data_IF_097926532448
#
_entry.id   IF_097926532448
#
_cell.length_a   1.000
_cell.length_b   1.000
_cell.length_c   1.000
_cell.angle_alpha   90.00
_cell.angle_beta   90.00
_cell.angle_gamma   90.00
#
_symmetry.space_group_name_H-M   'P 1'
#
loop_
_entity.id
_entity.type
_entity.pdbx_description
1 polymer ?
#
# COMPACT_ATOMS: atom_id res chain seq x y z
N UNK A 1 26.17 -68.98 -28.79
CA UNK A 1 26.74 -67.64 -29.24
C UNK A 1 26.11 -66.94 -28.03
N UNK A 2 27.42 -67.03 -27.05
CA UNK A 2 27.33 -66.20 -25.71
C UNK A 2 27.42 -64.69 -25.35
N UNK A 3 26.89 -63.97 -25.73
CA UNK A 3 27.22 -62.31 -25.06
C UNK A 3 27.55 -61.82 -23.66
N UNK A 4 28.74 -61.92 -24.00
CA UNK A 4 29.28 -61.09 -22.25
C UNK A 4 28.63 -59.87 -21.99
N UNK A 5 27.61 -59.37 -20.74
CA UNK A 5 27.79 -58.11 -20.38
C UNK A 5 28.74 -57.61 -19.80
N UNK A 6 29.62 -56.27 -20.55
CA UNK A 6 30.86 -55.85 -19.68
C UNK A 6 29.61 -54.45 -18.71
N UNK A 7 30.23 -54.35 -17.34
CA UNK A 7 29.49 -53.50 -16.46
C UNK A 7 30.42 -52.35 -16.45
N UNK A 8 30.24 -50.85 -16.41
CA UNK A 8 30.74 -50.34 -16.39
C UNK A 8 30.22 -49.15 -14.82
N UNK A 9 31.00 -48.91 -13.91
CA UNK A 9 30.62 -48.39 -12.68
C UNK A 9 30.46 -46.74 -12.96
N UNK A 10 29.11 -46.27 -13.01
CA UNK A 10 29.24 -44.62 -13.35
C UNK A 10 29.14 -44.04 -11.65
N UNK A 11 30.29 -43.44 -12.05
CA UNK A 11 30.92 -42.33 -10.93
C UNK A 11 29.75 -41.24 -10.54
N UNK A 12 28.47 -41.48 -9.35
CA UNK A 12 28.07 -40.22 -9.44
C UNK A 12 28.75 -39.02 -8.54
N UNK A 13 28.93 -38.19 -9.42
CA UNK A 13 29.83 -36.92 -8.71
C UNK A 13 28.77 -35.92 -7.57
N UNK A 14 28.50 -36.27 -6.83
CA UNK A 14 27.20 -35.51 -5.61
C UNK A 14 27.59 -33.90 -5.78
N UNK A 15 27.48 -33.23 -6.61
CA UNK A 15 27.56 -31.78 -6.88
C UNK A 15 26.37 -30.89 -5.84
N UNK A 16 26.93 -31.23 -4.89
CA UNK A 16 27.02 -30.04 -3.03
C UNK A 16 26.71 -28.55 -3.31
N UNK A 17 25.49 -28.49 -4.32
CA UNK A 17 24.43 -26.90 -4.79
C UNK A 17 24.56 -26.43 -3.09
N UNK A 18 25.14 -25.65 -2.45
CA UNK A 18 25.13 -24.87 -1.11
C UNK A 18 24.48 -23.75 -1.85
N UNK A 19 22.84 -23.89 -1.80
CA UNK A 19 22.22 -22.82 -1.67
C UNK A 19 22.62 -22.27 -0.44
N UNK A 20 23.17 -20.90 -0.68
CA UNK A 20 23.43 -19.57 0.27
C UNK A 20 22.20 -19.54 0.58
N UNK A 21 21.65 -19.69 1.60
CA UNK A 21 20.23 -18.86 2.05
C UNK A 21 20.75 -17.32 2.66
N UNK A 22 20.69 -16.64 1.43
CA UNK A 22 20.55 -15.20 2.16
C UNK A 22 19.63 -15.18 3.09
N UNK A 23 19.97 -14.89 4.42
CA UNK A 23 19.36 -14.72 5.82
C UNK A 23 19.13 -13.04 5.59
N UNK A 24 17.59 -12.94 5.14
CA UNK A 24 17.09 -11.61 5.18
C UNK A 24 17.47 -11.22 6.72
N UNK A 25 18.32 -10.12 6.73
CA UNK A 25 18.88 -9.34 8.23
C UNK A 25 17.50 -8.83 9.03
N UNK A 26 16.90 -9.22 9.62
CA UNK A 26 15.60 -8.67 10.09
C UNK A 26 15.98 -7.47 11.19
N UNK A 27 15.34 -6.04 10.31
CA UNK A 27 15.44 -4.91 10.21
C UNK A 27 14.29 -4.23 11.57
N UNK A 28 14.81 -3.44 12.25
CA UNK A 28 14.10 -2.55 13.62
C UNK A 28 13.83 -1.43 12.67
N UNK A 29 12.46 -1.14 12.02
CA UNK A 29 12.29 0.49 11.98
C UNK A 29 12.17 1.30 13.00
N UNK A 30 12.55 2.76 13.24
CA UNK A 30 12.37 3.45 14.29
C UNK A 30 12.34 4.67 13.34
N UNK A 31 11.23 5.18 14.38
CA UNK A 31 11.06 7.10 14.00
C UNK A 31 10.33 7.55 14.88
N UNK A 32 10.31 8.78 14.79
CA UNK A 32 8.96 9.89 15.33
C UNK A 32 8.21 10.24 14.88
N UNK A 33 6.85 10.22 15.47
CA UNK A 33 5.97 10.56 15.30
C UNK A 33 4.79 11.35 15.85
N UNK A 34 4.88 12.76 15.88
CA UNK A 34 3.49 13.73 16.21
C UNK A 34 2.43 13.10 15.73
N UNK A 35 1.27 13.14 16.83
CA UNK A 35 -0.13 12.94 16.77
C UNK A 35 -0.54 13.59 17.65
N UNK A 36 -2.01 14.45 17.19
CA UNK A 36 -2.73 15.20 17.62
C UNK A 36 -3.55 14.61 19.08
N UNK A 37 -3.23 12.94 19.09
CA UNK A 37 -3.88 12.54 20.17
C UNK A 37 -3.20 10.78 20.11
N UNK A 38 -3.48 10.30 21.21
CA UNK A 38 -2.95 9.05 21.74
C UNK A 38 -2.99 8.00 20.60
N UNK A 39 -1.74 7.71 19.88
CA UNK A 39 -1.65 6.22 19.29
C UNK A 39 -1.95 5.09 20.03
N UNK A 40 -2.72 4.38 20.05
CA UNK A 40 -3.29 3.08 20.24
C UNK A 40 -2.70 2.13 19.84
N UNK A 41 -2.20 2.21 18.06
CA UNK A 41 -1.74 1.29 17.27
C UNK A 41 -1.02 1.99 16.57
N UNK A 42 0.20 0.93 16.04
CA UNK A 42 0.83 1.40 14.80
C UNK A 42 2.02 0.19 13.89
N UNK A 43 1.44 -0.40 13.24
CA UNK A 43 1.70 -1.17 11.70
C UNK A 43 2.81 -0.75 11.21
N UNK A 44 3.90 -1.68 10.12
CA UNK A 44 4.15 -1.51 9.13
C UNK A 44 3.49 -2.64 7.66
N UNK A 45 3.41 -2.18 6.84
CA UNK A 45 2.89 -3.29 5.59
C UNK A 45 3.70 -3.40 4.20
N UNK A 46 3.84 -4.30 3.76
CA UNK A 46 4.08 -4.22 3.02
C UNK A 46 3.46 -4.65 1.34
N UNK A 47 2.51 -3.90 1.11
CA UNK A 47 1.37 -4.04 0.27
C UNK A 47 1.63 -4.50 -1.23
N UNK A 48 2.15 -5.17 -1.36
CA UNK A 48 2.86 -5.31 -2.72
C UNK A 48 2.63 -7.09 -2.59
N UNK A 49 2.61 -7.86 -0.79
CA UNK A 49 3.04 -8.76 -0.50
C UNK A 49 1.72 -9.20 0.48
N UNK A 50 1.07 -8.44 0.24
CA UNK A 50 -0.15 -8.53 1.85
C UNK A 50 -1.15 -8.34 0.87
N UNK A 51 -2.32 -9.19 1.13
CA UNK A 51 -4.07 -9.01 0.73
C UNK A 51 -4.36 -8.20 1.42
N UNK A 52 -5.07 -6.98 0.73
CA UNK A 52 -5.47 -5.83 1.08
C UNK A 52 -6.96 -6.10 1.88
N UNK A 53 -7.35 -6.86 1.74
CA UNK A 53 -8.63 -7.11 3.10
C UNK A 53 -8.14 -7.85 3.85
N UNK A 54 -7.18 -8.53 4.04
CA UNK A 54 -6.60 -8.82 5.47
C UNK A 54 -6.23 -7.56 6.31
N UNK A 55 -5.51 -6.49 5.18
CA UNK A 55 -5.13 -5.04 6.15
C UNK A 55 -6.23 -4.39 6.55
N UNK A 56 -7.33 -4.49 5.93
CA UNK A 56 -8.55 -3.43 5.93
C UNK A 56 -9.69 -4.18 7.09
N UNK A 57 -9.55 -5.50 7.34
CA UNK A 57 -10.60 -5.62 8.49
C UNK A 57 -9.67 -5.91 9.49
N UNK A 58 -8.35 -5.65 9.89
CA UNK A 58 -7.53 -5.89 11.14
C UNK A 58 -7.28 -7.57 11.43
N UNK A 59 -7.08 -7.82 10.24
CA UNK A 59 -7.25 -9.32 10.44
C UNK A 59 -5.65 -9.98 10.85
N UNK A 60 -5.19 -9.27 12.10
CA UNK A 60 -4.34 -9.75 13.02
C UNK A 60 -5.27 -10.36 14.93
N UNK A 61 -5.96 -10.55 14.54
CA UNK A 61 -6.71 -11.03 15.71
C UNK A 61 -6.28 -12.68 16.10
N UNK A 62 -6.21 -12.49 17.34
CA UNK A 62 -6.24 -13.70 18.12
C UNK A 62 -6.41 -15.47 17.55
N UNK A 63 -5.36 -16.31 16.81
CA UNK A 63 -5.87 -17.23 16.38
C UNK A 63 -5.84 -17.37 14.76
N UNK A 64 -5.87 -16.90 14.18
CA UNK A 64 -6.05 -16.77 12.61
C UNK A 64 -4.07 -16.32 12.38
N UNK A 65 -3.61 -17.21 11.58
CA UNK A 65 -2.14 -16.83 10.84
C UNK A 65 -1.52 -15.72 10.63
N UNK A 66 -0.56 -15.72 11.42
CA UNK A 66 -0.17 -13.97 10.94
C UNK A 66 0.09 -14.03 9.40
N UNK A 67 -0.38 -12.51 9.15
CA UNK A 67 0.11 -12.16 7.45
C UNK A 67 1.48 -12.19 7.34
N UNK A 68 2.39 -12.38 6.79
CA UNK A 68 3.82 -12.56 6.83
C UNK A 68 4.08 -11.43 6.49
N UNK A 69 3.47 -10.09 6.25
CA UNK A 69 4.09 -8.73 5.86
C UNK A 69 3.11 -7.72 6.06
N UNK A 70 2.59 -8.04 7.37
CA UNK A 70 2.35 -7.33 8.41
C UNK A 70 3.23 -7.14 9.82
N UNK A 71 4.08 -6.20 10.41
CA UNK A 71 4.59 -5.59 10.90
C UNK A 71 4.03 -5.06 12.04
N UNK A 72 3.55 -5.46 13.86
CA UNK A 72 3.06 -4.73 15.00
C UNK A 72 4.69 -4.11 15.01
N UNK A 73 4.06 -2.75 15.56
CA UNK A 73 4.86 -1.59 16.58
C UNK A 73 4.70 -1.73 17.77
N UNK A 74 5.80 -0.84 18.20
CA UNK A 74 5.38 -0.40 19.62
C UNK A 74 5.08 1.46 19.83
N UNK A 75 4.74 2.09 20.31
CA UNK A 75 4.76 3.70 20.26
C UNK A 75 5.27 3.75 22.02
N UNK A 76 6.18 5.59 21.79
CA UNK A 76 6.46 5.72 23.56
C UNK A 76 5.67 7.09 22.93
N UNK A 77 4.80 7.50 23.72
CA UNK A 77 4.07 8.69 23.92
C UNK A 77 5.05 10.02 24.86
N UNK A 78 5.93 9.16 25.40
CA UNK A 78 6.83 10.42 26.18
C UNK A 78 7.65 11.15 25.30
N UNK A 79 8.02 10.21 24.19
CA UNK A 79 9.56 9.98 23.35
C UNK A 79 9.36 10.75 22.03
N UNK A 80 7.48 10.16 21.65
CA UNK A 80 6.94 10.51 20.56
C UNK A 80 7.45 9.42 19.12
N UNK A 81 8.01 8.63 19.90
CA UNK A 81 9.06 7.32 18.91
C UNK A 81 8.32 6.46 18.90
N UNK A 82 8.07 5.47 17.28
CA UNK A 82 7.97 4.07 17.44
C UNK A 82 9.34 3.11 16.70
N UNK A 83 8.81 1.88 17.72
CA UNK A 83 9.56 0.82 16.58
C UNK A 83 8.82 -0.35 16.14
N UNK A 84 9.41 -0.65 15.38
CA UNK A 84 9.08 -2.02 14.27
C UNK A 84 9.70 -2.84 14.01
N UNK A 85 9.82 -4.50 15.01
CA UNK A 85 10.93 -5.07 14.40
C UNK A 85 10.59 -5.92 13.68
N UNK A 86 11.40 -6.47 12.68
CA UNK A 86 11.27 -7.99 12.19
C UNK A 86 10.74 -7.80 10.95
N UNK A 87 11.51 -6.78 10.49
CA UNK A 87 10.89 -5.95 9.12
C UNK A 87 11.89 -6.85 7.94
N UNK A 88 11.52 -7.16 6.70
CA UNK A 88 12.08 -8.16 5.95
C UNK A 88 12.96 -6.46 4.93
N UNK A 89 14.26 -6.44 5.01
CA UNK A 89 15.04 -5.46 4.04
C UNK A 89 15.47 -5.62 2.36
N UNK A 90 15.39 -4.91 1.72
CA UNK A 90 15.28 -4.65 0.37
C UNK A 90 13.71 -4.72 0.13
N UNK A 91 12.68 -4.05 0.89
CA UNK A 91 11.19 -3.98 0.60
C UNK A 91 10.52 -2.44 1.27
N UNK A 92 9.72 -2.18 0.69
CA UNK A 92 8.79 -0.83 0.91
C UNK A 92 7.87 -0.93 1.88
N UNK A 93 7.66 -0.07 2.82
CA UNK A 93 6.86 -0.27 4.08
C UNK A 93 5.77 1.07 3.95
N UNK A 94 4.03 0.94 4.37
CA UNK A 94 3.53 1.85 4.54
C UNK A 94 2.95 1.45 6.09
N UNK A 95 2.95 2.76 6.84
CA UNK A 95 3.08 2.78 8.24
C UNK A 95 1.01 3.19 8.11
N UNK A 96 0.66 2.18 9.04
CA UNK A 96 -0.78 2.25 9.73
C UNK A 96 -1.07 2.22 11.22
N UNK A 97 -1.23 3.73 11.23
CA UNK A 97 -1.85 4.21 12.75
C UNK A 97 -3.42 4.36 12.93
N UNK A 98 -3.22 3.78 14.37
CA UNK A 98 -4.47 4.50 14.59
C UNK A 98 -4.52 5.50 15.84
N UNK A 99 -5.15 6.24 16.24
CA UNK A 99 -6.01 6.96 17.11
C UNK A 99 -7.14 7.38 17.30
N UNK A 100 -7.06 7.85 18.47
CA UNK A 100 -8.95 8.92 18.48
C UNK A 100 -9.62 9.25 17.41
N UNK A 101 -9.30 9.78 16.24
CA UNK A 101 -9.72 10.15 15.66
C UNK A 101 -9.87 9.53 14.08
N UNK A 102 -9.19 8.07 14.27
CA UNK A 102 -9.35 6.99 13.41
C UNK A 102 -8.22 6.45 12.86
N UNK A 103 -8.37 6.11 11.39
CA UNK A 103 -7.03 5.11 11.03
C UNK A 103 -6.15 6.14 10.04
N UNK A 104 -4.97 6.15 9.95
CA UNK A 104 -3.83 6.56 9.07
C UNK A 104 -3.07 5.52 8.44
N UNK A 105 -3.22 5.83 7.23
CA UNK A 105 -2.66 5.01 5.92
C UNK A 105 -1.43 5.64 5.30
N UNK A 106 -0.21 5.26 5.45
CA UNK A 106 1.06 4.79 4.30
C UNK A 106 0.08 4.81 2.43
N UNK A 107 0.45 5.55 2.02
CA UNK A 107 0.63 5.02 0.78
C UNK A 107 1.87 5.53 -0.15
N UNK A 108 2.73 4.49 -0.14
CA UNK A 108 3.27 4.72 -1.66
C UNK A 108 3.56 5.36 -2.83
N UNK A 109 3.46 6.69 -3.10
CA UNK A 109 3.58 7.36 -4.08
C UNK A 109 4.23 7.37 -5.22
N UNK A 110 5.26 6.13 -5.24
CA UNK A 110 6.34 6.09 -6.67
C UNK A 110 5.42 5.70 -7.79
N UNK A 111 6.13 5.65 -8.81
CA UNK A 111 5.54 5.34 -9.84
C UNK A 111 5.86 3.40 -9.59
N UNK A 112 4.79 2.73 -10.79
CA UNK A 112 5.21 1.40 -10.48
C UNK A 112 6.57 0.60 -11.14
N UNK A 113 6.92 1.54 -11.45
CA UNK A 113 8.25 0.61 -11.98
C UNK A 113 9.38 2.12 -12.27
N UNK A 114 10.69 1.84 -12.00
CA UNK A 114 11.78 3.05 -11.88
C UNK A 114 11.58 3.73 -13.29
N UNK A 115 11.63 4.86 -12.88
CA UNK A 115 11.44 6.19 -13.77
C UNK A 115 12.34 6.78 -13.30
N UNK A 116 13.35 7.98 -14.91
CA UNK A 116 13.71 8.89 -14.46
C UNK A 116 12.89 9.98 -14.54
N UNK A 117 12.53 10.94 -13.16
CA UNK A 117 11.38 12.29 -13.72
C UNK A 117 12.33 13.15 -15.37
N UNK A 118 10.90 13.87 -15.57
CA UNK A 118 10.87 14.77 -16.77
C UNK A 118 10.07 15.37 -16.66
N UNK A 119 10.61 17.07 -16.84
CA UNK A 119 10.09 17.91 -16.47
C UNK A 119 9.34 18.50 -15.47
N UNK A 120 8.31 19.42 -15.20
CA UNK A 120 7.35 19.71 -14.65
C UNK A 120 6.29 18.96 -14.99
N UNK A 121 5.57 18.80 -13.85
CA UNK A 121 4.24 18.77 -13.90
C UNK A 121 3.17 19.65 -13.83
N UNK A 122 2.07 20.00 -14.53
CA UNK A 122 1.35 21.37 -14.90
C UNK A 122 0.18 21.33 -14.10
N UNK A 123 -0.38 22.63 -14.31
CA UNK A 123 -1.76 22.64 -14.14
C UNK A 123 -2.93 22.07 -15.06
N UNK A 124 -1.93 21.85 -16.40
CA UNK A 124 -2.69 21.42 -17.60
C UNK A 124 -3.23 19.87 -17.38
N UNK A 125 -1.88 19.40 -16.55
CA UNK A 125 -1.57 17.74 -16.68
C UNK A 125 -2.84 17.63 -16.09
N UNK A 126 -2.61 18.22 -14.42
CA UNK A 126 -3.48 17.96 -13.32
C UNK A 126 -5.21 17.86 -13.66
N UNK A 127 -5.46 18.90 -14.77
CA UNK A 127 -7.12 19.19 -14.91
C UNK A 127 -6.70 17.98 -16.06
N UNK A 128 -6.06 17.35 -16.82
CA UNK A 128 -6.23 16.02 -17.71
C UNK A 128 -6.77 14.82 -16.95
N UNK A 129 -5.89 14.77 -15.83
CA UNK A 129 -5.90 13.21 -14.89
C UNK A 129 -7.37 13.72 -14.18
N UNK A 130 -7.21 14.46 -13.01
CA UNK A 130 -8.79 14.74 -12.68
C UNK A 130 -9.97 14.70 -13.41
N UNK A 131 -10.05 15.38 -14.95
CA UNK A 131 -11.22 14.76 -15.96
C UNK A 131 -11.37 13.35 -16.30
N UNK A 132 -10.33 12.57 -16.29
CA UNK A 132 -10.62 11.08 -16.70
C UNK A 132 -10.85 10.48 -15.69
N UNK A 133 -10.61 10.87 -14.14
CA UNK A 133 -10.86 10.26 -12.98
C UNK A 133 -12.66 10.34 -12.59
N UNK A 134 -12.54 11.62 -12.55
CA UNK A 134 -14.01 12.11 -12.50
C UNK A 134 -15.21 11.54 -13.64
N UNK A 135 -14.73 11.16 -14.86
CA UNK A 135 -15.82 11.03 -15.90
C UNK A 135 -15.38 9.87 -16.31
N UNK A 136 -14.80 8.50 -15.10
CA UNK A 136 -14.70 7.25 -15.51
C UNK A 136 -15.60 6.31 -14.71
N UNK A 137 -17.11 6.66 -15.27
CA UNK A 137 -18.37 6.12 -14.61
C UNK A 137 -18.49 4.62 -14.80
N UNK A 138 -17.60 3.78 -15.31
CA UNK A 138 -17.79 2.13 -15.49
C UNK A 138 -18.17 1.41 -14.36
N UNK A 139 -17.72 1.54 -13.16
CA UNK A 139 -18.33 0.66 -12.32
C UNK A 139 -18.44 1.41 -10.81
N UNK A 140 -18.09 2.59 -10.68
CA UNK A 140 -18.45 3.18 -9.53
C UNK A 140 -19.18 4.59 -9.58
N UNK A 141 -20.18 5.24 -8.84
CA UNK A 141 -20.85 5.95 -9.11
C UNK A 141 -19.67 7.77 -8.51
N UNK A 142 -18.80 7.44 -7.48
CA UNK A 142 -18.30 8.28 -7.59
C UNK A 142 -16.39 7.81 -7.81
N UNK A 143 -15.90 8.67 -7.86
CA UNK A 143 -14.03 8.61 -7.98
C UNK A 143 -13.08 10.19 -7.59
N UNK A 144 -13.09 9.93 -6.47
CA UNK A 144 -12.47 11.38 -5.80
C UNK A 144 -10.23 11.19 -6.16
N UNK A 145 -10.17 11.91 -6.49
CA UNK A 145 -8.71 11.94 -6.20
C UNK A 145 -8.39 12.90 -4.63
N UNK A 146 -7.35 11.93 -4.38
CA UNK A 146 -7.46 12.73 -3.09
C UNK A 146 -5.41 12.73 -3.15
N UNK A 147 -4.64 12.32 -3.40
CA UNK A 147 -3.33 12.68 -3.98
C UNK A 147 -2.61 12.29 -5.40
N UNK A 148 -1.85 13.21 -5.77
CA UNK A 148 -1.25 13.54 -6.75
C UNK A 148 0.30 13.42 -6.69
N UNK A 149 0.89 12.72 -7.11
CA UNK A 149 2.50 12.65 -7.16
C UNK A 149 3.13 12.19 -8.79
N UNK A 150 3.64 13.08 -9.29
CA UNK A 150 3.38 13.39 -10.60
C UNK A 150 4.89 14.00 -11.72
N UNK A 151 5.02 13.94 -12.84
CA UNK A 151 6.43 14.77 -13.59
C UNK A 151 5.41 15.26 -14.90
N UNK A 152 6.09 15.10 -15.91
CA UNK A 152 5.61 15.32 -17.09
C UNK A 152 4.68 14.38 -18.08
N UNK A 153 5.58 12.96 -17.63
CA UNK A 153 5.25 11.64 -18.27
C UNK A 153 4.68 10.84 -17.44
N UNK A 154 4.74 10.89 -16.03
CA UNK A 154 4.00 9.61 -15.17
C UNK A 154 3.60 10.58 -14.02
N UNK A 155 2.15 10.02 -13.52
CA UNK A 155 2.17 10.19 -12.72
C UNK A 155 1.33 8.73 -11.45
N UNK A 156 1.45 9.30 -10.09
CA UNK A 156 0.79 8.22 -9.38
C UNK A 156 -0.34 9.02 -8.49
N UNK A 157 -1.67 8.43 -8.79
CA UNK A 157 -2.58 8.82 -8.18
C UNK A 157 -3.59 8.38 -6.89
N UNK A 158 -3.77 8.80 -5.65
CA UNK A 158 -4.65 8.04 -4.72
C UNK A 158 -5.37 8.15 -5.03
N UNK A 159 -7.07 6.81 -5.51
CA UNK A 159 -7.92 7.47 -5.71
C UNK A 159 -9.15 6.63 -4.83
N UNK A 160 -9.53 7.25 -4.12
CA UNK A 160 -11.27 6.91 -3.44
C UNK A 160 -12.17 6.98 -4.64
N UNK A 161 -13.23 5.67 -4.80
CA UNK A 161 -13.57 5.11 -5.27
C UNK A 161 -15.15 4.43 -4.44
N UNK A 162 -16.44 4.51 -4.92
CA UNK A 162 -17.51 4.63 -3.65
C UNK A 162 -18.32 4.24 -5.24
N UNK A 163 -19.61 3.15 -5.08
CA UNK A 163 -20.18 2.79 -6.05
C UNK A 163 -21.77 2.24 -4.92
N UNK A 164 -22.76 3.33 -4.40
CA UNK A 164 -23.93 3.33 -3.86
C UNK A 164 -25.04 2.59 -4.66
N UNK A 165 -24.65 2.53 -5.92
CA UNK A 165 -25.98 1.81 -6.86
C UNK A 165 -26.04 0.08 -6.53
N UNK A 166 -27.21 -0.60 -6.90
CA UNK A 166 -26.65 -1.98 -7.01
C UNK A 166 -25.98 -3.12 -7.80
N UNK A 167 -25.40 -3.69 -7.13
CA UNK A 167 -24.08 -4.50 -7.72
C UNK A 167 -24.93 -6.15 -7.61
N UNK A 168 -24.68 -7.29 -8.43
CA UNK A 168 -24.42 -8.50 -8.33
C UNK A 168 -24.12 -9.11 -7.29
N UNK A 169 -25.14 -9.98 -6.40
CA UNK A 169 -24.65 -10.19 -5.21
C UNK A 169 -24.59 -9.21 -3.92
N UNK A 170 -24.95 -7.91 -3.90
CA UNK A 170 -25.07 -6.81 -3.28
C UNK A 170 -26.66 -7.30 -2.63
N UNK A 171 -26.57 -6.81 -1.63
CA UNK A 171 -28.28 -6.38 -0.92
C UNK A 171 -28.71 -5.12 -0.71
N UNK A 172 -29.53 -4.45 -0.45
CA UNK A 172 -30.48 -3.17 -1.12
C UNK A 172 -29.39 -2.37 -0.02
N UNK A 173 -29.13 -1.03 -0.50
CA UNK A 173 -28.52 -0.54 0.54
C UNK A 173 -26.71 -0.81 1.21
N UNK A 174 -26.21 -1.71 0.39
CA UNK A 174 -24.87 -2.48 0.36
C UNK A 174 -24.19 -1.29 -0.59
N UNK A 175 -22.43 -0.90 -0.24
CA UNK A 175 -21.94 -0.17 -0.96
C UNK A 175 -20.68 -0.84 -1.53
N UNK A 176 -19.92 -0.58 -2.35
CA UNK A 176 -18.34 -0.82 -2.27
C UNK A 176 -17.83 0.30 -2.44
N UNK A 177 -16.82 0.57 -1.48
CA UNK A 177 -15.48 1.58 -1.36
C UNK A 177 -14.68 0.39 -1.47
N UNK A 178 -13.91 1.58 -1.91
CA UNK A 178 -12.36 1.26 -2.39
C UNK A 178 -11.84 2.54 -2.67
N UNK A 179 -10.42 2.24 -1.97
CA UNK A 179 -8.97 3.19 -2.26
C UNK A 179 -8.36 2.52 -3.09
N UNK A 180 -7.54 3.12 -4.31
CA UNK A 180 -6.52 2.38 -5.04
C UNK A 180 -5.82 3.40 -5.29
N UNK A 181 -4.36 2.98 -5.35
CA UNK A 181 -3.43 3.75 -6.29
C UNK A 181 -3.60 3.58 -7.81
N UNK A 182 -3.67 4.73 -8.64
CA UNK A 182 -3.58 4.41 -10.07
C UNK A 182 -2.25 4.99 -10.79
N UNK A 183 -2.05 4.62 -11.81
CA UNK A 183 -0.96 4.93 -12.63
C UNK A 183 -1.57 5.72 -13.81
N UNK A 184 -0.77 6.98 -14.63
CA UNK A 184 -1.00 7.26 -15.64
C UNK A 184 0.89 7.40 -16.55
N UNK A 185 0.49 7.73 -16.99
CA UNK A 185 1.32 8.13 -18.15
C UNK A 185 1.06 8.93 -19.46
N UNK A 186 1.91 9.80 -19.63
CA UNK A 186 1.94 10.63 -20.82
C UNK A 186 1.88 10.51 -22.00
N UNK A 187 1.60 10.06 -23.06
CA UNK A 187 1.54 9.40 -24.64
C UNK A 187 0.68 10.42 -25.53
N UNK A 188 1.50 10.86 -26.45
CA UNK A 188 1.20 11.73 -27.99
C UNK A 188 0.61 12.48 -27.34
N UNK A 189 0.25 13.52 -26.31
CA UNK A 189 0.43 15.03 -25.42
C UNK A 189 -0.87 14.27 -24.86
N UNK A 190 -1.39 13.44 -24.56
CA UNK A 190 -2.45 13.42 -23.49
C UNK A 190 -2.05 12.29 -22.55
N UNK A 191 -3.15 12.21 -21.36
CA UNK A 191 -3.04 11.44 -20.61
C UNK A 191 -3.80 10.08 -20.17
N UNK A 192 -2.85 9.24 -19.85
CA UNK A 192 -3.82 7.91 -20.36
C UNK A 192 -3.26 6.81 -18.66
N UNK A 193 -4.07 6.36 -17.98
CA UNK A 193 -4.51 5.16 -16.88
C UNK A 193 -3.49 4.14 -17.49
N UNK A 194 -2.59 3.46 -17.09
CA UNK A 194 -1.85 2.33 -17.09
C UNK A 194 -2.92 1.26 -16.62
N UNK A 195 -3.35 0.16 -17.42
CA UNK A 195 -3.81 -0.74 -17.30
C UNK A 195 -3.23 -1.90 -16.27
N UNK A 196 -4.17 -2.57 -15.59
CA UNK A 196 -3.73 -3.61 -14.54
C UNK A 196 -2.16 -3.55 -13.86
N UNK A 197 -1.99 -2.30 -13.53
CA UNK A 197 -0.87 -2.27 -12.89
C UNK A 197 -1.16 -0.96 -11.28
N UNK A 198 -2.78 -0.85 -10.94
CA UNK A 198 -3.19 -0.67 -10.33
C UNK A 198 -3.57 -1.16 -9.31
N UNK A 199 -2.62 -0.74 -7.83
CA UNK A 199 -2.63 -1.46 -6.47
C UNK A 199 -4.17 -1.46 -5.58
N UNK A 200 -4.90 -1.85 -5.18
CA UNK A 200 -6.08 -1.80 -4.36
C UNK A 200 -5.32 -1.68 -2.73
N UNK A 201 -5.49 -0.39 -1.98
CA UNK A 201 -5.17 -0.15 -0.62
C UNK A 201 -6.04 -1.13 0.59
N UNK A 202 -7.48 -0.77 0.15
CA UNK A 202 -8.52 -0.95 0.62
C UNK A 202 -9.94 -1.63 0.13
N UNK A 203 -10.50 -2.51 0.35
CA UNK A 203 -11.40 -2.71 -0.43
C UNK A 203 -12.65 -2.89 0.84
N UNK A 204 -13.91 -2.09 0.51
CA UNK A 204 -14.69 -2.19 1.67
C UNK A 204 -15.81 -2.96 1.05
N UNK A 205 -17.22 -3.74 1.36
CA UNK A 205 -17.99 -4.56 1.01
C UNK A 205 -19.39 -4.53 1.74
N UNK A 206 -20.45 -3.72 1.69
CA UNK A 206 -21.22 -3.85 2.90
C UNK A 206 -22.20 -3.11 3.17
N UNK A 207 -23.14 -2.99 4.19
CA UNK A 207 -24.11 -1.48 4.31
C UNK A 207 -23.18 -0.44 4.66
N UNK A 208 -23.43 0.75 3.93
CA UNK A 208 -22.44 2.10 4.15
C UNK A 208 -22.67 2.17 5.56
N UNK A 209 -23.06 2.10 6.57
CA UNK A 209 -23.35 2.41 8.16
C UNK A 209 -21.84 1.80 8.60
N UNK A 210 -21.65 0.18 8.08
CA UNK A 210 -20.30 -0.71 9.21
C UNK A 210 -18.66 -0.10 8.48
N UNK A 211 -18.82 1.04 7.41
CA UNK A 211 -17.78 1.09 7.08
C UNK A 211 -16.93 1.92 8.28
N UNK A 212 -15.72 1.23 8.81
CA UNK A 212 -14.62 2.09 9.28
C UNK A 212 -14.75 3.38 8.81
N UNK A 213 -14.66 4.58 10.43
CA UNK A 213 -14.87 6.13 9.72
C UNK A 213 -14.26 7.18 11.16
N UNK A 214 -13.06 7.32 11.10
CA UNK A 214 -12.27 8.47 9.67
C UNK A 214 -11.07 7.20 9.56
N UNK A 215 -10.85 7.19 7.90
CA UNK A 215 -9.80 6.82 7.59
C UNK A 215 -9.33 7.54 6.82
N UNK A 216 -8.32 7.84 7.13
CA UNK A 216 -7.28 8.84 6.38
C UNK A 216 -6.06 8.03 5.42
N UNK A 217 -5.53 8.72 4.28
CA UNK A 217 -4.76 8.08 3.44
C UNK A 217 -3.39 9.49 3.26
N UNK A 218 -2.39 9.15 3.63
CA UNK A 218 -1.38 9.97 4.13
C UNK A 218 0.07 9.36 2.89
N UNK A 219 0.65 10.13 2.20
CA UNK A 219 1.64 10.04 1.30
C UNK A 219 2.71 10.26 2.39
N UNK A 220 2.77 10.74 3.35
CA UNK A 220 4.28 10.84 4.35
C UNK A 220 4.11 9.68 5.10
N UNK A 221 3.18 8.73 5.57
CA UNK A 221 3.46 7.24 6.01
C UNK A 221 3.73 6.46 5.42
N UNK A 222 4.11 6.53 3.79
CA UNK A 222 3.90 5.43 2.70
C UNK A 222 5.42 5.79 2.30
N UNK A 223 5.93 4.18 1.74
CA UNK A 223 7.06 4.06 0.51
C UNK A 223 8.17 3.94 1.68
N UNK A 224 8.09 3.81 2.61
CA UNK A 224 9.52 3.82 3.68
C UNK A 224 10.28 2.50 2.90
N UNK A 225 11.52 3.07 2.21
CA UNK A 225 12.31 2.10 1.81
C UNK A 225 13.62 1.77 3.06
N UNK A 226 13.24 0.39 3.19
CA UNK A 226 14.33 -0.52 3.59
C UNK A 226 15.38 -1.17 2.95
N UNK A 227 16.61 -0.58 2.79
CA UNK A 227 17.59 -0.93 2.10
C UNK A 227 17.86 -2.50 2.10
N UNK A 228 18.74 -3.09 1.19
CA UNK A 228 19.01 -4.36 1.96
C UNK A 228 20.14 -4.56 2.53
N UNK A 229 20.80 -3.59 2.99
CA UNK A 229 21.75 -3.46 4.03
C UNK A 229 21.05 -2.92 5.75
N UNK A 230 19.67 -2.73 5.24
CA UNK A 230 18.90 -2.58 6.82
C UNK A 230 18.91 -1.32 6.78
N UNK A 231 19.53 -0.27 6.33
CA UNK A 231 19.16 1.15 6.35
C UNK A 231 18.13 1.70 5.84
N UNK A 232 17.58 2.85 6.29
CA UNK A 232 16.30 3.51 6.12
C UNK A 232 16.57 5.36 6.33
N UNK A 233 16.27 5.79 5.70
CA UNK A 233 16.11 7.09 5.80
C UNK A 233 15.24 8.01 7.25
N UNK A 234 16.22 8.42 7.92
CA UNK A 234 15.21 9.08 8.96
C UNK A 234 13.83 9.57 8.90
N UNK A 235 12.89 9.00 10.17
CA UNK A 235 11.54 9.40 9.65
C UNK A 235 11.05 10.06 10.77
N UNK A 236 10.43 11.28 10.34
CA UNK A 236 9.98 12.52 11.39
C UNK A 236 8.37 12.68 10.67
N UNK A 237 7.52 12.08 11.42
CA UNK A 237 6.11 12.34 10.82
C UNK A 237 5.02 13.36 11.76
N UNK A 238 4.40 14.03 11.27
CA UNK A 238 3.25 14.79 11.80
C UNK A 238 2.23 14.32 11.26
N UNK A 239 1.31 14.03 12.24
CA UNK A 239 0.14 13.77 11.66
C UNK A 239 -0.97 15.20 12.05
N UNK A 240 -1.95 15.35 10.67
CA UNK A 240 -3.35 16.39 10.50
C UNK A 240 -3.77 15.98 11.95
N UNK A 241 -4.17 17.61 12.69
CA UNK A 241 -4.99 17.95 13.54
C UNK A 241 -6.03 17.15 13.83
N UNK A 242 -6.71 17.07 12.71
CA UNK A 242 -8.45 16.17 12.14
C UNK A 242 -7.91 15.89 10.05
N UNK A 243 -9.07 14.46 10.51
CA UNK A 243 -9.48 13.64 9.14
C UNK A 243 -9.81 15.26 8.18
N UNK A 244 -10.02 14.79 7.42
CA UNK A 244 -9.80 15.66 5.92
C UNK A 244 -10.41 15.01 4.85
N UNK A 245 -11.97 15.67 4.01
CA UNK A 245 -12.33 15.05 2.96
C UNK A 245 -11.59 14.58 1.47
N UNK A 246 -10.64 15.54 1.83
CA UNK A 246 -9.60 15.19 0.56
C UNK A 246 -8.48 14.38 0.73
N UNK A 247 -8.40 13.42 2.04
CA UNK A 247 -7.38 12.48 2.23
C UNK A 247 -8.13 11.09 2.72
N UNK A 248 -9.53 11.15 2.49
CA UNK A 248 -10.46 9.72 2.55
C UNK A 248 -11.42 10.07 3.22
N UNK A 249 -12.30 8.84 3.80
CA UNK A 249 -13.43 9.32 4.81
C UNK A 249 -12.88 10.12 6.27
N UNK A 250 -14.10 11.13 6.61
CA UNK A 250 -13.89 12.14 7.22
C UNK A 250 -14.83 12.12 8.70
N UNK A 251 -15.62 11.23 8.51
CA UNK A 251 -16.98 10.65 9.13
C UNK A 251 -17.90 10.74 8.39
N UNK A 252 -18.09 11.06 6.87
CA UNK A 252 -19.24 11.04 6.20
C UNK A 252 -18.68 10.49 5.09
N UNK A 253 -19.84 9.30 4.09
CA UNK A 253 -19.86 8.63 3.17
C UNK A 253 -20.36 9.94 1.76
N UNK A 254 -19.74 10.54 0.80
CA UNK A 254 -20.37 11.33 -0.29
C UNK A 254 -21.92 11.00 -1.05
#
# INVERSE_FOLDING_TARGET
MRYRRFFFPMLVLSTLLLCRSHSCAAVTLRGTLQSPSAITKIWAVNRVRTNPLAVSRGFLGRGKSRTPWVFPGTWNARTESFSIPHLVAGHYYDLLVWNKQGRWEGVNMRYYRLCTPQGKFTAADSRQILTFITKIQRFTNYNEPLWIAADHRHATVVVEQLRTTGFYSGHQGSIIFRVAVWYFQRFFGGWEKVSNMGVVLTRWRGPAKEIPNPWQYLPALGGIDVKKSGRYAAIHIILPAKASPHHGLDGTIP
#
